data_IF_003675213375
#
_entry.id   IF_003675213375
#
_cell.length_a   1.000
_cell.length_b   1.000
_cell.length_c   1.000
_cell.angle_alpha   90.00
_cell.angle_beta   90.00
_cell.angle_gamma   90.00
#
_symmetry.space_group_name_H-M   'P 1'
#
loop_
_entity.id
_entity.type
_entity.pdbx_description
1 polymer ?
#
# COMPACT_ATOMS: atom_id res chain seq x y z
N UNK A 1 -30.96 -51.23 -23.92
CA UNK A 1 -32.21 -51.08 -23.80
C UNK A 1 -31.61 -49.50 -22.90
N UNK A 2 -31.45 -48.94 -23.65
CA UNK A 2 -31.21 -47.16 -22.66
C UNK A 2 -32.21 -46.75 -22.74
N UNK A 3 -32.41 -46.25 -21.23
CA UNK A 3 -33.86 -45.14 -20.72
C UNK A 3 -33.59 -43.74 -21.63
N UNK A 4 -34.58 -43.19 -22.38
CA UNK A 4 -34.63 -42.14 -22.74
C UNK A 4 -34.63 -40.84 -21.50
N UNK A 5 -34.24 -39.70 -21.07
CA UNK A 5 -34.74 -39.42 -19.91
C UNK A 5 -35.83 -38.15 -20.83
N UNK A 6 -36.57 -38.08 -19.59
CA UNK A 6 -37.72 -37.48 -19.42
C UNK A 6 -38.06 -36.16 -19.67
N UNK A 7 -39.00 -35.55 -20.25
CA UNK A 7 -39.48 -34.46 -21.30
C UNK A 7 -39.42 -33.51 -20.27
N UNK A 8 -39.52 -33.41 -18.78
CA UNK A 8 -39.86 -32.13 -18.11
C UNK A 8 -38.18 -31.77 -17.11
N UNK A 9 -37.62 -31.00 -17.62
CA UNK A 9 -36.35 -30.67 -17.69
C UNK A 9 -35.65 -29.60 -18.97
N UNK A 10 -36.28 -28.78 -19.10
CA UNK A 10 -36.27 -27.84 -20.34
C UNK A 10 -37.40 -26.90 -19.58
N UNK A 11 -36.58 -26.06 -19.32
CA UNK A 11 -37.31 -23.99 -18.97
C UNK A 11 -37.54 -23.53 -17.52
N UNK A 12 -36.63 -23.58 -16.94
CA UNK A 12 -36.24 -22.55 -15.77
C UNK A 12 -35.59 -21.48 -16.26
N UNK A 13 -36.36 -20.24 -16.08
CA UNK A 13 -35.29 -18.97 -16.44
C UNK A 13 -34.35 -18.69 -15.43
N UNK A 14 -33.31 -18.67 -15.77
CA UNK A 14 -31.72 -18.49 -15.05
C UNK A 14 -32.62 -16.90 -14.63
N UNK A 15 -33.41 -16.79 -13.45
CA UNK A 15 -33.48 -15.58 -12.87
C UNK A 15 -32.07 -15.41 -12.57
N UNK A 16 -31.45 -14.03 -13.45
CA UNK A 16 -30.43 -13.27 -12.89
C UNK A 16 -30.72 -12.60 -11.38
N UNK A 17 -30.04 -13.28 -10.35
CA UNK A 17 -30.41 -13.26 -9.18
C UNK A 17 -29.46 -11.55 -9.53
N UNK A 18 -30.32 -10.73 -8.70
CA UNK A 18 -30.15 -9.28 -8.71
C UNK A 18 -29.42 -8.56 -8.04
N UNK A 19 -27.74 -8.93 -8.03
CA UNK A 19 -26.36 -8.78 -7.59
C UNK A 19 -27.22 -7.52 -6.39
N UNK A 20 -27.28 -7.66 -5.13
CA UNK A 20 -27.80 -6.65 -4.31
C UNK A 20 -26.00 -5.69 -4.47
N UNK A 21 -26.02 -4.59 -4.58
CA UNK A 21 -24.84 -3.83 -4.28
C UNK A 21 -24.62 -4.23 -2.95
N UNK A 22 -23.14 -4.32 -2.83
CA UNK A 22 -22.11 -4.45 -1.31
C UNK A 22 -21.97 -3.14 -0.77
N UNK A 23 -22.66 -2.88 0.38
CA UNK A 23 -22.43 -1.33 0.81
C UNK A 23 -21.19 -1.98 1.71
N UNK A 24 -19.96 -0.98 1.74
CA UNK A 24 -18.62 -1.08 2.97
C UNK A 24 -18.71 0.03 3.24
N UNK A 25 -17.82 -0.11 4.94
CA UNK A 25 -17.13 0.89 5.51
C UNK A 25 -15.87 0.85 5.28
N UNK A 26 -15.02 1.75 4.84
CA UNK A 26 -13.34 1.28 4.94
C UNK A 26 -12.86 2.43 5.77
N UNK A 27 -12.08 1.74 6.37
CA UNK A 27 -11.22 2.23 7.76
C UNK A 27 -9.78 2.54 7.63
N UNK A 28 -9.10 3.65 7.36
CA UNK A 28 -8.04 3.80 7.03
C UNK A 28 -7.05 4.83 8.11
N UNK A 29 -7.07 4.06 9.85
CA UNK A 29 -6.14 4.74 10.75
C UNK A 29 -4.79 4.94 10.37
N UNK A 30 -4.61 6.82 10.14
CA UNK A 30 -3.18 7.49 10.93
C UNK A 30 -3.00 8.17 11.88
N UNK A 31 -1.72 8.58 12.39
CA UNK A 31 -1.18 8.66 13.48
C UNK A 31 -2.44 9.87 14.31
N UNK A 32 -2.61 11.11 13.27
CA UNK A 32 -3.58 12.13 14.08
C UNK A 32 -4.63 12.19 13.50
N UNK A 33 -5.46 11.12 12.85
CA UNK A 33 -6.19 11.20 12.06
C UNK A 33 -6.98 9.75 11.80
N UNK A 34 -7.92 9.69 11.33
CA UNK A 34 -8.71 8.40 10.62
C UNK A 34 -9.49 8.60 9.17
N UNK A 35 -9.31 8.31 8.28
CA UNK A 35 -9.75 8.50 7.26
C UNK A 35 -11.20 7.27 6.56
N UNK A 36 -11.87 7.60 6.51
CA UNK A 36 -13.07 6.73 6.49
C UNK A 36 -13.62 6.81 5.04
N UNK A 37 -14.22 5.75 4.00
CA UNK A 37 -14.60 5.89 2.81
C UNK A 37 -16.31 4.53 3.23
N UNK A 38 -17.13 5.40 2.51
CA UNK A 38 -18.38 4.65 2.27
C UNK A 38 -18.10 4.74 1.00
N UNK A 39 -18.65 3.15 0.70
CA UNK A 39 -18.60 2.60 -0.54
C UNK A 39 -20.24 1.74 -0.44
N UNK A 40 -20.67 1.77 -2.06
CA UNK A 40 -21.44 0.72 -2.54
C UNK A 40 -20.68 0.29 -4.11
N UNK A 41 -20.44 -1.02 -3.83
CA UNK A 41 -19.14 -1.60 -4.72
C UNK A 41 -18.63 -0.57 -4.64
N UNK A 42 -17.80 -0.81 -6.06
CA UNK A 42 -16.48 0.34 -6.43
C UNK A 42 -16.99 1.97 -6.03
N UNK A 43 -17.93 2.22 -6.14
CA UNK A 43 -18.19 3.72 -6.09
C UNK A 43 -18.14 4.05 -4.62
N UNK A 44 -17.59 4.98 -4.32
CA UNK A 44 -17.15 5.98 -3.53
C UNK A 44 -18.38 6.74 -3.14
N UNK A 45 -19.03 6.74 -2.49
CA UNK A 45 -20.59 7.32 -1.69
C UNK A 45 -20.32 8.88 -0.98
N UNK A 46 -18.95 8.57 -0.42
CA UNK A 46 -18.26 9.98 0.36
C UNK A 46 -17.01 9.35 0.64
N UNK A 47 -15.92 10.08 1.22
CA UNK A 47 -15.07 10.10 2.32
C UNK A 47 -15.24 10.97 3.09
N UNK A 48 -13.95 10.84 4.53
CA UNK A 48 -13.86 11.76 5.18
C UNK A 48 -12.80 11.35 6.29
N UNK A 49 -11.96 12.92 6.33
CA UNK A 49 -10.81 12.37 7.18
C UNK A 49 -11.08 13.25 9.12
N UNK A 50 -11.13 12.59 9.71
CA UNK A 50 -11.24 12.85 11.28
C UNK A 50 -10.42 12.74 12.01
N UNK A 51 -10.27 14.22 12.07
CA UNK A 51 -9.02 14.76 12.74
C UNK A 51 -8.61 14.58 14.31
N UNK A 52 -7.51 14.17 14.62
CA UNK A 52 -7.44 13.90 16.13
C UNK A 52 -6.87 14.98 16.71
N UNK A 53 -7.04 15.69 17.87
CA UNK A 53 -6.03 16.30 18.29
C UNK A 53 -5.20 15.67 19.02
N UNK A 54 -3.56 16.44 18.60
CA UNK A 54 -2.35 15.83 19.30
C UNK A 54 -2.89 15.64 20.71
N UNK A 55 -3.19 16.83 21.80
CA UNK A 55 -3.67 16.88 23.32
C UNK A 55 -4.01 15.74 23.76
N UNK A 56 -5.18 14.77 22.93
CA UNK A 56 -5.89 14.01 22.99
C UNK A 56 -5.58 12.99 22.83
N UNK A 57 -4.71 12.46 21.95
CA UNK A 57 -3.78 11.13 21.66
C UNK A 57 -2.69 10.95 22.81
N UNK A 58 -2.33 12.08 23.00
CA UNK A 58 -1.02 11.60 23.75
C UNK A 58 -1.84 11.48 25.21
N UNK A 59 -2.90 11.18 25.83
CA UNK A 59 -3.59 11.12 27.11
C UNK A 59 -3.39 9.36 27.09
N UNK A 60 -3.14 8.85 25.77
CA UNK A 60 -3.78 7.14 25.54
C UNK A 60 -1.80 6.39 25.72
N UNK A 61 -1.97 5.44 26.51
CA UNK A 61 -0.26 4.62 27.07
C UNK A 61 0.07 4.28 25.67
N UNK A 62 -0.98 3.52 24.86
CA UNK A 62 -0.21 2.63 23.40
C UNK A 62 -1.55 2.99 22.37
N UNK A 63 -0.91 2.66 21.36
CA UNK A 63 -1.68 2.79 20.03
C UNK A 63 -3.48 2.23 20.08
N UNK A 64 -3.16 1.15 20.73
CA UNK A 64 -4.12 0.21 21.35
C UNK A 64 -5.09 0.84 21.99
N UNK A 65 -4.69 1.60 23.09
CA UNK A 65 -5.43 2.35 23.98
C UNK A 65 -6.79 3.15 23.18
N UNK A 66 -6.56 3.62 21.95
CA UNK A 66 -7.01 4.63 21.17
C UNK A 66 -8.30 3.90 20.75
N UNK A 67 -8.62 2.54 20.80
CA UNK A 67 -9.55 2.07 19.95
C UNK A 67 -10.55 2.67 20.14
N UNK A 68 -11.29 2.80 21.61
CA UNK A 68 -12.39 2.76 21.78
C UNK A 68 -13.07 4.19 21.58
N UNK A 69 -11.89 5.68 21.74
CA UNK A 69 -11.86 6.69 21.66
C UNK A 69 -12.18 6.84 19.82
N UNK A 70 -11.40 6.27 18.95
CA UNK A 70 -11.71 6.38 17.76
C UNK A 70 -12.88 5.44 17.50
N UNK A 71 -13.26 4.40 17.41
CA UNK A 71 -14.52 3.75 16.95
C UNK A 71 -15.72 4.95 17.71
N UNK A 72 -16.22 5.27 18.88
CA UNK A 72 -16.15 6.14 18.82
C UNK A 72 -16.76 7.23 18.16
N UNK A 73 -15.44 7.90 17.73
CA UNK A 73 -15.50 9.46 16.64
C UNK A 73 -16.05 8.77 15.42
N UNK A 74 -15.98 7.24 14.85
CA UNK A 74 -16.55 6.83 13.83
C UNK A 74 -18.07 6.78 13.70
N UNK A 75 -18.55 6.21 14.61
CA UNK A 75 -19.85 6.09 14.98
C UNK A 75 -20.69 6.96 14.87
N UNK A 76 -20.46 8.05 15.78
CA UNK A 76 -20.91 9.31 15.77
C UNK A 76 -20.85 10.31 15.04
N UNK A 77 -19.90 10.15 13.95
CA UNK A 77 -19.87 10.86 12.94
C UNK A 77 -20.82 9.61 11.71
N UNK A 78 -21.13 8.49 11.44
CA UNK A 78 -21.76 8.23 10.68
C UNK A 78 -23.04 8.47 11.07
N UNK A 79 -24.01 8.39 12.57
CA UNK A 79 -24.95 8.79 13.01
C UNK A 79 -25.37 10.22 12.38
N UNK A 80 -24.65 10.83 12.95
CA UNK A 80 -24.63 12.46 12.37
C UNK A 80 -25.37 12.77 11.01
N UNK A 81 -24.15 11.75 9.83
CA UNK A 81 -24.49 12.19 8.32
C UNK A 81 -25.76 10.76 8.17
N UNK A 82 -26.09 10.46 9.36
CA UNK A 82 -27.81 9.57 8.81
C UNK A 82 -27.39 8.36 8.24
N UNK A 83 -26.61 7.68 8.60
CA UNK A 83 -25.67 6.53 8.01
C UNK A 83 -25.74 4.99 8.91
N UNK A 84 -27.08 4.31 8.45
CA UNK A 84 -26.78 3.69 9.60
C UNK A 84 -26.15 2.14 9.55
N UNK A 85 -25.13 1.91 10.18
CA UNK A 85 -23.85 1.10 10.78
C UNK A 85 -25.00 -0.30 10.20
N UNK A 86 -26.04 -0.81 10.31
CA UNK A 86 -26.94 -2.15 9.80
C UNK A 86 -27.05 -2.07 8.13
N UNK A 87 -26.86 -0.77 7.26
CA UNK A 87 -27.14 -1.27 6.16
C UNK A 87 -25.44 -1.66 5.17
N UNK A 88 -24.40 -1.95 6.02
CA UNK A 88 -23.14 -2.31 5.72
C UNK A 88 -23.10 -3.90 5.53
N UNK A 89 -22.56 -4.40 4.57
CA UNK A 89 -22.52 -5.62 4.27
C UNK A 89 -20.89 -6.10 4.82
N UNK A 90 -19.62 -5.67 4.82
CA UNK A 90 -18.39 -5.71 5.56
C UNK A 90 -18.04 -4.55 5.58
N UNK A 91 -17.16 -4.65 6.68
CA UNK A 91 -16.15 -3.61 7.22
C UNK A 91 -14.75 -3.98 6.62
N UNK A 92 -13.87 -3.21 6.16
CA UNK A 92 -12.34 -3.19 5.71
C UNK A 92 -11.49 -2.38 6.17
N UNK A 93 -11.21 -2.96 6.74
CA UNK A 93 -9.52 -2.06 7.63
C UNK A 93 -8.45 -2.15 7.19
N UNK A 94 -7.80 -0.90 7.09
CA UNK A 94 -6.23 -0.80 6.73
C UNK A 94 -5.47 -1.85 7.47
N UNK A 95 -4.81 -2.88 7.12
CA UNK A 95 -4.01 -4.09 7.81
C UNK A 95 -2.58 -2.89 8.39
N UNK A 96 -2.21 -3.62 9.59
CA UNK A 96 -1.21 -3.24 10.57
C UNK A 96 0.15 -3.77 10.24
N UNK A 97 0.99 -3.67 11.27
CA UNK A 97 2.40 -4.02 11.55
C UNK A 97 2.07 -5.49 11.97
N UNK A 98 1.73 -6.61 11.40
CA UNK A 98 2.12 -7.93 11.68
C UNK A 98 2.92 -8.48 11.31
N UNK A 99 3.06 -9.82 11.06
CA UNK A 99 4.08 -11.01 10.84
C UNK A 99 4.03 -10.74 9.36
N UNK A 100 5.56 -11.24 8.81
CA UNK A 100 5.01 -10.76 7.07
C UNK A 100 4.37 -12.14 6.62
N UNK A 101 3.69 -11.76 5.93
CA UNK A 101 2.23 -12.41 5.03
C UNK A 101 2.55 -11.92 3.63
N UNK A 102 1.85 -13.53 2.88
CA UNK A 102 1.74 -13.30 1.44
C UNK A 102 0.46 -11.90 1.39
N UNK A 103 0.75 -11.26 -0.05
CA UNK A 103 -0.58 -10.93 0.13
C UNK A 103 -1.90 -10.97 -0.55
N UNK A 104 -3.02 -10.49 -0.37
CA UNK A 104 -4.43 -11.05 -0.48
C UNK A 104 -5.31 -9.87 0.81
N UNK A 105 -6.60 -10.61 0.70
CA UNK A 105 -7.22 -10.19 1.44
C UNK A 105 -7.88 -11.09 2.74
N UNK A 106 -7.52 -10.85 3.63
CA UNK A 106 -7.63 -11.68 4.92
C UNK A 106 -8.75 -11.68 5.69
N UNK A 107 -9.76 -12.01 6.38
CA UNK A 107 -10.52 -11.90 7.46
C UNK A 107 -9.69 -11.38 8.71
N UNK A 108 -10.53 -11.06 9.75
CA UNK A 108 -10.20 -10.31 10.82
C UNK A 108 -10.50 -11.31 11.73
N UNK A 109 -9.15 -12.29 12.53
CA UNK A 109 -9.14 -13.70 12.91
C UNK A 109 -8.54 -13.01 14.58
N UNK A 110 -9.36 -14.24 15.43
CA UNK A 110 -8.70 -13.67 16.83
C UNK A 110 -7.28 -13.56 16.69
N UNK A 111 -6.76 -14.55 16.07
CA UNK A 111 -5.13 -14.70 16.50
C UNK A 111 -4.64 -13.75 15.44
N UNK A 112 -5.34 -12.91 14.22
CA UNK A 112 -4.75 -11.54 13.71
C UNK A 112 -4.81 -10.24 14.72
N UNK A 113 -6.13 -10.09 15.59
CA UNK A 113 -6.28 -9.14 16.69
C UNK A 113 -5.12 -9.10 17.56
N UNK A 114 -4.93 -10.12 18.22
CA UNK A 114 -3.76 -10.69 18.96
C UNK A 114 -2.24 -10.15 18.67
N UNK A 115 -1.78 -10.50 17.51
CA UNK A 115 -0.71 -9.40 17.15
C UNK A 115 -0.73 -8.09 16.48
N UNK A 116 -1.93 -7.41 16.19
CA UNK A 116 -2.18 -5.81 16.63
C UNK A 116 -2.31 -5.45 17.34
N UNK A 117 -2.90 -6.07 18.40
CA UNK A 117 -2.82 -5.21 19.75
C UNK A 117 -1.71 -5.53 20.79
N UNK A 118 -0.98 -6.44 20.45
CA UNK A 118 0.42 -6.61 20.94
C UNK A 118 1.65 -5.90 20.10
N UNK A 119 1.05 -5.39 18.83
CA UNK A 119 2.07 -4.93 18.08
C UNK A 119 3.44 -5.80 17.74
N UNK A 120 2.85 -6.67 17.54
CA UNK A 120 4.08 -8.07 17.00
C UNK A 120 5.41 -7.49 16.53
N UNK A 121 5.05 -6.70 14.87
CA UNK A 121 6.05 -6.10 14.10
C UNK A 121 6.60 -4.69 14.41
N UNK A 122 5.63 -3.90 15.64
CA UNK A 122 5.49 -2.69 15.66
C UNK A 122 4.36 -1.86 15.81
N UNK A 123 4.22 -0.69 16.82
CA UNK A 123 3.01 -0.43 17.26
C UNK A 123 3.10 1.58 16.21
N UNK A 124 2.30 0.86 15.30
CA UNK A 124 1.84 2.01 14.26
C UNK A 124 -0.20 1.88 14.44
N UNK A 125 -0.30 3.37 14.27
CA UNK A 125 -1.66 3.52 13.65
C UNK A 125 -2.67 2.95 12.85
N UNK A 126 -2.17 2.48 11.90
CA UNK A 126 -2.21 1.27 11.10
C UNK A 126 -2.86 0.15 11.83
N UNK A 127 -2.33 -0.57 13.09
CA UNK A 127 -2.65 -1.77 13.56
C UNK A 127 -4.24 -1.15 14.13
N UNK A 128 -4.64 0.01 14.46
CA UNK A 128 -6.17 0.02 14.69
C UNK A 128 -7.45 -0.49 13.55
N UNK A 129 -6.78 -0.41 12.37
CA UNK A 129 -7.64 -0.76 11.27
C UNK A 129 -8.30 -2.34 11.32
N UNK A 130 -7.96 -2.86 11.46
CA UNK A 130 -8.52 -4.44 11.13
C UNK A 130 -9.18 -4.34 12.66
N UNK A 131 -8.97 -3.95 13.96
CA UNK A 131 -9.47 -3.75 14.87
C UNK A 131 -11.19 -2.99 15.30
N UNK A 132 -10.80 -1.98 14.47
CA UNK A 132 -11.90 -1.38 14.64
C UNK A 132 -12.93 -1.89 13.39
N UNK A 133 -12.56 -2.40 12.43
CA UNK A 133 -13.06 -3.33 11.25
C UNK A 133 -13.56 -4.67 12.15
N UNK A 134 -13.25 -5.17 12.49
CA UNK A 134 -13.56 -6.33 13.46
C UNK A 134 -14.71 -5.99 14.33
N UNK A 135 -14.40 -4.90 15.58
CA UNK A 135 -15.32 -4.61 16.34
C UNK A 135 -16.80 -3.99 16.13
N UNK A 136 -16.47 -3.13 14.81
CA UNK A 136 -17.69 -3.09 14.67
C UNK A 136 -18.14 -3.56 13.51
N UNK A 137 -17.82 -4.54 12.89
CA UNK A 137 -18.46 -5.82 12.05
C UNK A 137 -19.05 -6.50 13.21
N UNK A 138 -18.51 -7.10 14.20
CA UNK A 138 -19.21 -7.84 15.20
C UNK A 138 -20.73 -7.62 15.83
N UNK A 139 -20.18 -5.60 15.48
CA UNK A 139 -21.63 -5.09 16.50
C UNK A 139 -23.06 -5.37 15.61
N UNK A 140 -22.61 -5.64 14.26
CA UNK A 140 -23.82 -5.75 13.19
C UNK A 140 -24.45 -7.34 12.54
N UNK A 141 -22.76 -7.87 12.81
CA UNK A 141 -23.03 -9.25 12.20
C UNK A 141 -22.83 -9.22 10.68
N UNK A 142 -21.50 -8.05 10.33
CA UNK A 142 -21.07 -8.32 9.04
C UNK A 142 -19.59 -9.24 9.06
N UNK A 143 -18.72 -9.75 8.10
CA UNK A 143 -17.55 -9.98 7.91
C UNK A 143 -16.47 -8.59 7.79
N UNK A 144 -15.51 -8.75 8.54
CA UNK A 144 -14.39 -7.37 8.52
C UNK A 144 -12.89 -8.57 8.04
N UNK A 145 -12.55 -7.57 6.91
CA UNK A 145 -10.93 -7.69 6.41
C UNK A 145 -10.16 -6.22 6.53
N UNK A 146 -8.44 -7.03 5.84
CA UNK A 146 -7.71 -6.30 5.65
C UNK A 146 -7.00 -6.97 4.46
N UNK A 147 -6.51 -5.81 3.83
CA UNK A 147 -5.83 -6.27 2.26
C UNK A 147 -4.56 -5.72 1.99
N UNK A 148 -3.71 -6.16 1.50
CA UNK A 148 -2.16 -6.39 1.73
C UNK A 148 -1.91 -5.28 2.44
N UNK A 149 -1.69 -5.88 4.16
CA UNK A 149 -0.75 -4.95 5.05
C UNK A 149 0.60 -4.61 4.46
N UNK A 150 1.06 -3.44 5.10
CA UNK A 150 2.47 -2.86 4.55
C UNK A 150 3.34 -4.24 4.58
N UNK A 151 3.30 -5.10 5.38
CA UNK A 151 4.07 -6.29 5.97
C UNK A 151 3.84 -7.67 4.80
N UNK A 152 3.29 -7.10 3.71
CA UNK A 152 3.70 -8.36 2.61
C UNK A 152 4.28 -8.62 2.47
N UNK A 153 4.96 -10.00 2.82
CA UNK A 153 6.29 -10.27 1.62
C UNK A 153 6.43 -11.71 1.17
N UNK A 154 6.23 -11.35 -0.32
CA UNK A 154 6.29 -12.47 -1.46
C UNK A 154 7.64 -12.76 -1.87
N UNK A 155 9.09 -11.73 -1.00
CA UNK A 155 10.10 -11.92 -1.91
C UNK A 155 10.55 -14.01 -2.24
N UNK A 156 11.39 -13.77 -3.37
CA UNK A 156 11.78 -15.06 -3.26
C UNK A 156 12.97 -14.88 -2.54
N UNK A 157 13.09 -16.72 -2.33
CA UNK A 157 14.25 -17.16 -1.60
C UNK A 157 15.80 -16.16 -1.85
N UNK A 158 15.86 -16.33 -3.37
CA UNK A 158 17.26 -15.71 -3.47
C UNK A 158 17.09 -13.60 -3.26
N UNK A 159 16.63 -13.20 -3.58
CA UNK A 159 16.12 -11.85 -3.13
C UNK A 159 16.17 -11.28 -1.48
N UNK A 160 16.24 -12.65 -0.76
CA UNK A 160 16.51 -11.97 0.41
C UNK A 160 18.01 -11.88 1.40
N UNK A 161 18.95 -12.66 -0.11
CA UNK A 161 20.61 -12.25 0.65
C UNK A 161 21.01 -10.65 0.11
N UNK A 162 21.41 -10.63 1.20
CA UNK A 162 22.37 -9.36 1.15
C UNK A 162 23.92 -9.51 1.13
N UNK A 163 25.29 -9.34 1.09
CA UNK A 163 26.16 -9.96 0.89
C UNK A 163 26.73 -10.28 2.30
N UNK A 164 26.07 -9.64 3.90
CA UNK A 164 26.18 -10.37 5.19
C UNK A 164 24.93 -10.73 5.83
N UNK A 165 24.81 -12.07 6.40
CA UNK A 165 24.07 -12.62 6.58
C UNK A 165 23.52 -12.55 7.99
N UNK A 166 23.89 -11.43 8.73
CA UNK A 166 23.11 -11.04 9.45
C UNK A 166 22.01 -9.78 8.98
N UNK A 167 22.84 -9.72 8.05
CA UNK A 167 21.36 -8.09 7.48
C UNK A 167 20.99 -8.99 6.50
N UNK A 168 19.61 -9.51 5.98
CA UNK A 168 18.84 -10.34 4.96
C UNK A 168 18.28 -9.07 4.57
N UNK A 169 18.05 -8.75 3.21
CA UNK A 169 17.04 -8.03 2.47
C UNK A 169 15.26 -8.35 3.65
N UNK A 170 14.91 -7.22 3.75
CA UNK A 170 13.27 -7.32 3.89
C UNK A 170 11.98 -6.55 2.79
N UNK A 171 10.99 -6.88 3.27
CA UNK A 171 10.18 -6.92 2.18
C UNK A 171 9.32 -5.49 2.92
N UNK A 172 9.40 -3.92 2.14
CA UNK A 172 9.15 -2.90 2.85
C UNK A 172 8.42 -2.17 1.87
N UNK A 173 7.53 -2.13 1.78
CA UNK A 173 6.56 -1.54 0.72
C UNK A 173 5.51 -1.01 0.65
N UNK A 174 4.94 0.01 -0.86
CA UNK A 174 3.64 0.36 -0.83
C UNK A 174 2.25 -0.85 -1.26
N UNK A 175 2.34 -2.25 -0.58
CA UNK A 175 1.70 -3.73 -1.06
C UNK A 175 0.25 -2.74 -1.41
N UNK A 176 -0.27 -2.35 -0.69
CA UNK A 176 -1.81 -2.28 -0.95
C UNK A 176 -1.98 -1.31 -2.38
N UNK A 177 -0.90 -0.35 -2.62
CA UNK A 177 -1.25 0.36 -3.92
C UNK A 177 -0.90 -0.70 -4.97
N UNK A 178 0.43 -1.30 -4.95
CA UNK A 178 1.12 -1.59 -5.93
C UNK A 178 0.74 -2.63 -6.52
N UNK A 179 -0.06 -3.76 -5.51
CA UNK A 179 -0.98 -4.65 -5.86
C UNK A 179 -2.19 -4.10 -6.31
N UNK A 180 -2.72 -3.06 -6.01
CA UNK A 180 -4.10 -2.68 -6.67
C UNK A 180 -4.44 -2.23 -8.07
N UNK A 181 -2.98 -1.44 -8.32
CA UNK A 181 -2.55 -1.14 -9.86
C UNK A 181 -2.43 -1.96 -10.38
N UNK A 182 -1.37 -2.94 -10.42
CA UNK A 182 -1.48 -4.09 -10.73
C UNK A 182 -2.85 -4.94 -11.61
N UNK A 183 -3.52 -5.36 -10.31
CA UNK A 183 -4.70 -5.73 -10.47
C UNK A 183 -5.87 -5.11 -11.25
N UNK A 184 -5.53 -3.38 -10.88
CA UNK A 184 -6.24 -2.66 -11.97
C UNK A 184 -5.93 -2.55 -14.21
N UNK A 185 -4.76 -3.04 -13.64
CA UNK A 185 -4.15 -3.21 -15.39
C UNK A 185 -4.57 -3.78 -15.75
N UNK A 186 -4.25 -5.57 -14.98
CA UNK A 186 -4.93 -7.05 -15.44
C UNK A 186 -6.10 -6.71 -15.37
N UNK A 187 -6.97 -5.92 -15.36
CA UNK A 187 -8.62 -6.13 -15.19
C UNK A 187 -8.61 -5.47 -16.77
N UNK A 188 -8.18 -4.22 -16.83
CA UNK A 188 -8.03 -3.07 -18.36
C UNK A 188 -8.08 -3.73 -19.25
N UNK A 189 -6.44 -4.58 -19.45
CA UNK A 189 -6.46 -5.83 -20.58
C UNK A 189 -6.79 -7.17 -20.74
N UNK A 190 -8.01 -6.97 -19.34
CA UNK A 190 -8.71 -9.05 -19.24
C UNK A 190 -7.79 -10.51 -19.47
N UNK A 191 -6.87 -9.66 -18.50
CA UNK A 191 -5.80 -10.89 -18.62
C UNK A 191 -6.18 -10.66 -16.84
N UNK A 192 -5.42 -12.29 -16.76
CA UNK A 192 -5.63 -12.43 -15.01
C UNK A 192 -3.89 -12.23 -14.34
N UNK A 193 -3.90 -11.02 -13.37
CA UNK A 193 -2.45 -10.99 -12.71
C UNK A 193 -1.73 -11.88 -12.45
N UNK A 194 -2.07 -13.50 -12.12
CA UNK A 194 -0.87 -14.15 -12.52
C UNK A 194 0.33 -14.40 -13.56
N UNK A 195 -0.88 -14.09 -14.87
CA UNK A 195 -0.25 -14.30 -16.17
C UNK A 195 0.74 -13.42 -16.10
N UNK A 196 1.03 -12.28 -15.78
CA UNK A 196 1.72 -10.77 -16.52
C UNK A 196 3.02 -10.37 -15.15
N UNK A 197 4.13 -10.06 -16.02
CA UNK A 197 5.32 -9.69 -15.75
C UNK A 197 5.24 -7.94 -15.54
N UNK A 198 4.95 -7.96 -14.64
CA UNK A 198 4.96 -5.74 -14.47
C UNK A 198 5.88 -5.03 -13.37
N UNK A 199 6.20 -4.12 -13.51
CA UNK A 199 7.75 -3.73 -12.96
C UNK A 199 6.10 -2.52 -12.19
N UNK A 200 5.82 -2.23 -10.90
CA UNK A 200 5.26 -1.10 -10.47
C UNK A 200 6.28 -0.63 -9.79
N UNK A 201 5.68 0.96 -9.93
CA UNK A 201 6.81 2.26 -9.46
C UNK A 201 5.57 3.17 -8.44
N UNK A 202 5.87 3.11 -7.65
CA UNK A 202 5.17 4.27 -6.27
C UNK A 202 5.84 5.00 -5.80
N UNK A 203 5.88 6.11 -5.82
CA UNK A 203 6.24 7.40 -5.97
C UNK A 203 5.17 8.18 -5.25
N UNK A 204 6.11 8.62 -3.60
CA UNK A 204 5.48 9.53 -2.77
C UNK A 204 6.40 9.83 -1.95
N UNK A 205 5.88 9.82 -0.59
CA UNK A 205 6.88 10.31 0.62
C UNK A 205 8.12 9.29 0.52
N UNK A 206 7.65 8.29 -0.08
CA UNK A 206 8.69 7.32 -0.20
C UNK A 206 8.66 6.56 -1.54
N UNK A 207 9.70 5.88 -2.04
CA UNK A 207 9.30 5.24 -3.33
C UNK A 207 9.62 3.95 -3.15
N UNK A 208 9.26 2.86 -3.88
CA UNK A 208 9.11 1.87 -3.98
C UNK A 208 9.28 0.87 -5.53
N UNK A 209 10.01 0.47 -5.68
CA UNK A 209 10.12 -0.58 -7.36
C UNK A 209 9.96 -1.41 -6.81
N UNK A 210 8.90 -2.57 -7.68
CA UNK A 210 8.53 -3.73 -7.16
C UNK A 210 8.84 -4.77 -8.51
N UNK A 211 9.37 -5.85 -8.67
CA UNK A 211 9.03 -7.04 -9.64
C UNK A 211 8.00 -7.94 -9.33
N UNK A 212 7.04 -8.22 -10.28
CA UNK A 212 5.37 -8.73 -9.93
C UNK A 212 5.67 -9.83 -10.85
N UNK A 213 5.70 -10.92 -10.45
CA UNK A 213 4.88 -12.33 -11.13
C UNK A 213 4.49 -13.18 -10.96
N UNK A 214 4.06 -13.98 -11.54
CA UNK A 214 3.23 -15.25 -10.83
C UNK A 214 2.09 -14.72 -10.20
N UNK A 215 1.28 -13.17 -9.92
CA UNK A 215 0.72 -12.64 -9.13
C UNK A 215 1.00 -12.00 -7.47
N UNK A 216 2.60 -11.91 -7.54
CA UNK A 216 3.32 -12.15 -6.63
C UNK A 216 4.40 -10.47 -6.53
N UNK A 217 4.54 -10.21 -5.86
CA UNK A 217 5.62 -9.25 -5.59
C UNK A 217 7.03 -9.77 -5.14
N UNK A 218 7.96 -10.37 -6.13
CA UNK A 218 9.17 -11.50 -6.04
C UNK A 218 10.26 -10.79 -5.61
N UNK A 219 10.42 -9.16 -6.08
CA UNK A 219 11.19 -8.54 -5.40
C UNK A 219 11.52 -7.29 -5.62
N UNK A 220 11.53 -6.33 -4.61
CA UNK A 220 11.51 -4.69 -3.91
C UNK A 220 12.46 -4.61 -3.64
N UNK A 221 12.73 -2.69 -3.83
CA UNK A 221 13.21 -2.41 -2.64
C UNK A 221 12.80 -2.20 -1.48
N UNK A 222 13.56 -1.95 -0.33
CA UNK A 222 12.82 -1.14 0.72
C UNK A 222 12.77 0.21 0.89
N UNK A 223 11.56 0.46 0.80
CA UNK A 223 11.41 1.86 0.69
C UNK A 223 11.12 2.57 1.82
N UNK A 224 11.32 1.74 3.17
CA UNK A 224 11.60 2.93 3.98
C UNK A 224 13.20 3.42 4.40
N UNK A 225 14.11 2.35 5.19
CA UNK A 225 15.21 2.64 5.32
C UNK A 225 16.88 1.53 5.06
N UNK A 226 16.24 1.09 4.00
CA UNK A 226 17.17 -0.07 2.56
C UNK A 226 17.37 0.67 1.75
N UNK A 227 17.36 -0.31 0.49
CA UNK A 227 17.86 -0.14 -0.50
C UNK A 227 16.96 0.97 -1.55
N UNK A 228 17.38 1.19 -2.98
CA UNK A 228 16.61 1.73 -3.95
C UNK A 228 17.19 3.38 -4.00
N UNK A 229 16.03 4.42 -4.73
CA UNK A 229 16.49 5.72 -4.78
C UNK A 229 15.91 6.29 -3.67
N UNK A 230 16.45 7.61 -3.09
CA UNK A 230 15.74 8.34 -2.28
C UNK A 230 14.61 9.00 -2.97
N UNK A 231 13.89 9.61 -1.37
CA UNK A 231 12.60 9.78 -1.90
C UNK A 231 12.44 11.33 -1.36
N UNK A 232 11.56 12.12 -1.35
CA UNK A 232 11.38 13.35 -0.49
C UNK A 232 11.30 13.72 1.02
N UNK A 233 11.26 12.16 1.68
CA UNK A 233 12.21 12.41 2.95
C UNK A 233 12.67 11.01 3.48
N UNK A 234 13.42 10.22 2.58
CA UNK A 234 14.20 9.13 2.54
C UNK A 234 15.60 8.99 1.87
N UNK A 235 16.87 8.96 2.85
CA UNK A 235 17.79 8.95 2.03
C UNK A 235 17.99 7.59 0.98
N UNK A 236 16.80 6.48 0.79
CA UNK A 236 17.62 5.51 -0.08
C UNK A 236 18.60 4.51 0.37
N UNK A 237 18.91 4.12 -1.07
CA UNK A 237 20.59 3.68 -0.46
C UNK A 237 21.74 4.86 -0.14
N UNK A 238 22.33 4.27 0.50
CA UNK A 238 23.79 4.93 1.11
C UNK A 238 24.79 4.50 1.21
N UNK A 239 26.04 4.86 0.61
CA UNK A 239 27.42 4.01 1.00
C UNK A 239 27.63 3.58 2.34
N UNK A 240 27.37 2.18 2.56
CA UNK A 240 27.59 1.84 4.15
C UNK A 240 28.99 1.90 4.52
N UNK A 241 29.87 1.81 4.26
CA UNK A 241 31.07 2.25 4.98
C UNK A 241 31.77 3.80 5.41
N UNK A 242 30.73 4.40 4.49
CA UNK A 242 30.45 6.53 5.00
C UNK A 242 29.62 6.07 6.52
N UNK A 243 28.56 5.63 6.49
CA UNK A 243 27.19 5.12 7.03
C UNK A 243 28.14 4.69 8.93
N UNK A 244 28.90 3.36 8.25
CA UNK A 244 29.47 3.15 10.02
C UNK A 244 30.20 3.67 10.37
N UNK A 245 30.80 4.58 9.27
CA UNK A 245 32.09 5.73 10.05
C UNK A 245 31.39 6.90 10.96
N UNK A 246 30.14 7.42 10.20
CA UNK A 246 29.32 7.96 10.67
C UNK A 246 28.64 7.99 12.29
N UNK A 247 28.02 6.44 12.36
CA UNK A 247 27.41 6.02 13.45
C UNK A 247 28.49 5.82 14.44
N UNK A 248 30.20 5.82 14.32
CA UNK A 248 30.94 5.25 14.97
C UNK A 248 32.18 6.31 15.42
N UNK A 249 31.42 7.63 14.77
CA UNK A 249 31.90 8.81 14.88
C UNK A 249 31.75 9.60 16.42
N UNK A 250 30.85 9.50 17.10
CA UNK A 250 30.19 9.66 18.06
C UNK A 250 29.56 11.30 18.11
N UNK A 251 29.56 11.76 17.30
CA UNK A 251 29.12 13.11 16.99
C UNK A 251 27.38 12.51 16.86
N UNK A 252 26.70 11.44 16.36
CA UNK A 252 25.64 11.60 16.37
C UNK A 252 24.74 10.82 17.37
N UNK A 253 23.58 10.22 17.61
CA UNK A 253 23.10 9.39 18.21
C UNK A 253 22.80 8.50 17.50
N UNK A 254 22.22 7.28 17.52
CA UNK A 254 21.64 6.24 16.56
C UNK A 254 20.15 6.74 16.09
N UNK A 255 18.90 7.39 17.32
CA UNK A 255 18.18 7.86 16.87
C UNK A 255 18.43 9.38 15.71
N UNK A 256 19.11 9.97 15.76
CA UNK A 256 19.55 10.76 15.27
C UNK A 256 20.24 10.83 13.52
N UNK A 257 20.79 9.47 13.62
CA UNK A 257 20.84 8.78 12.34
C UNK A 257 20.21 8.05 11.85
N UNK A 258 19.29 7.57 12.35
CA UNK A 258 17.85 7.19 11.90
C UNK A 258 16.93 7.93 11.47
N UNK A 259 17.07 8.84 11.92
CA UNK A 259 16.08 10.23 11.28
C UNK A 259 16.86 10.52 9.82
N UNK A 260 18.06 10.56 10.07
CA UNK A 260 18.17 10.94 8.23
C UNK A 260 18.46 9.91 7.40
N UNK A 261 18.51 8.83 7.83
CA UNK A 261 17.70 7.71 6.99
C UNK A 261 16.22 7.92 6.50
N UNK A 262 15.40 8.29 7.35
CA UNK A 262 13.86 8.02 7.56
C UNK A 262 13.41 9.44 7.90
N UNK A 263 12.41 10.43 7.17
CA UNK A 263 12.15 11.61 7.78
C UNK A 263 13.16 12.71 7.17
N UNK A 264 14.28 13.03 7.47
CA UNK A 264 14.79 14.38 7.33
C UNK A 264 15.82 13.97 5.90
N UNK A 265 15.50 12.39 5.71
CA UNK A 265 16.71 11.89 4.10
C UNK A 265 16.10 12.68 3.15
N UNK A 266 16.57 12.18 2.04
CA UNK A 266 16.45 12.58 0.56
C UNK A 266 16.36 13.91 0.45
N UNK A 267 15.24 14.51 -0.65
CA UNK A 267 14.86 15.94 -0.51
C UNK A 267 15.08 16.57 -0.02
N UNK A 268 14.64 16.38 1.69
CA UNK A 268 14.49 17.23 2.72
C UNK A 268 15.88 17.37 3.00
N UNK A 269 16.70 16.49 2.94
CA UNK A 269 17.99 16.66 3.39
C UNK A 269 18.55 17.90 2.98
N UNK A 270 18.78 17.86 1.51
CA UNK A 270 19.34 19.06 0.67
C UNK A 270 18.73 20.63 0.42
N UNK A 271 17.13 20.44 0.72
CA UNK A 271 16.60 21.96 -0.39
C UNK A 271 15.86 21.95 1.56
N UNK A 272 15.52 21.11 2.38
CA UNK A 272 15.01 21.41 3.06
C UNK A 272 13.64 21.26 3.09
N UNK A 273 12.54 20.99 2.10
CA UNK A 273 11.29 20.77 1.64
C UNK A 273 11.26 19.25 1.52
N UNK A 274 10.03 18.23 2.12
CA UNK A 274 9.42 17.09 1.35
C UNK A 274 8.39 17.46 0.48
N UNK A 275 8.14 18.40 0.03
CA UNK A 275 6.96 18.88 -0.63
C UNK A 275 7.71 18.43 -2.21
N UNK A 276 7.25 17.50 -3.20
CA UNK A 276 7.62 17.59 -4.58
C UNK A 276 7.55 19.27 -5.41
N UNK A 277 6.15 19.49 -5.17
CA UNK A 277 5.68 20.52 -5.86
C UNK A 277 6.64 21.59 -5.31
N UNK A 278 7.50 21.77 -4.15
CA UNK A 278 8.40 23.04 -3.74
C UNK A 278 9.30 22.55 -4.87
N UNK A 279 9.88 21.42 -5.08
CA UNK A 279 11.22 21.13 -5.35
C UNK A 279 10.90 21.39 -6.97
N UNK A 280 9.77 21.01 -7.39
CA UNK A 280 9.36 21.41 -9.25
C UNK A 280 9.46 23.10 -9.64
N UNK A 281 8.73 23.45 -8.43
CA UNK A 281 8.79 25.21 -9.09
C UNK A 281 10.43 25.70 -8.73
N UNK A 282 11.27 25.31 -7.54
CA UNK A 282 12.43 25.08 -7.38
C UNK A 282 13.24 25.46 -8.79
N UNK A 283 13.03 24.23 -9.64
CA UNK A 283 13.30 23.64 -10.79
C UNK A 283 12.73 24.56 -12.05
N UNK A 284 11.69 24.96 -11.86
CA UNK A 284 10.82 25.71 -12.90
C UNK A 284 11.99 27.54 -12.61
N UNK A 285 12.12 27.27 -11.72
CA UNK A 285 12.98 29.26 -11.20
C UNK A 285 13.78 28.91 -11.44
N UNK A 286 14.66 27.75 -12.20
CA UNK A 286 16.31 27.90 -12.47
C UNK A 286 17.00 27.60 -11.39
N UNK A 287 16.65 26.94 -10.31
CA UNK A 287 17.69 26.59 -9.19
C UNK A 287 18.36 25.24 -9.89
N UNK A 288 19.71 25.76 -9.86
CA UNK A 288 20.60 24.96 -10.11
C UNK A 288 21.18 23.39 -9.04
N UNK A 289 20.71 23.64 -8.31
CA UNK A 289 20.88 22.57 -6.79
C UNK A 289 19.91 21.69 -6.75
N UNK A 290 18.24 22.30 -7.14
CA UNK A 290 17.14 21.36 -7.19
C UNK A 290 17.18 20.62 -8.22
N UNK A 291 17.67 21.09 -9.32
CA UNK A 291 17.74 20.86 -10.71
C UNK A 291 18.40 19.35 -10.66
N UNK A 292 19.51 19.41 -10.36
CA UNK A 292 20.98 18.08 -9.94
C UNK A 292 19.64 17.69 -9.36
N UNK A 293 19.27 17.39 -8.19
CA UNK A 293 19.25 16.73 -7.51
C UNK A 293 17.70 16.31 -7.78
N UNK A 294 16.85 16.58 -8.64
CA UNK A 294 15.45 16.09 -9.32
C UNK A 294 16.33 15.08 -10.60
N UNK A 295 17.09 15.38 -11.50
CA UNK A 295 17.56 14.78 -12.57
C UNK A 295 18.35 13.56 -11.52
N UNK A 296 18.81 13.34 -10.66
CA UNK A 296 19.76 12.51 -9.37
C UNK A 296 18.53 11.32 -9.12
N UNK A 297 17.31 12.08 -8.72
CA UNK A 297 16.13 11.34 -8.43
C UNK A 297 15.48 10.77 -9.44
N UNK A 298 15.30 10.93 -10.87
CA UNK A 298 14.99 10.61 -11.68
C UNK A 298 15.78 9.18 -12.67
N UNK A 299 16.97 9.59 -12.23
CA UNK A 299 18.03 8.33 -12.61
C UNK A 299 18.56 7.29 -11.89
N UNK A 300 18.07 7.34 -10.60
CA UNK A 300 17.79 6.41 -9.24
C UNK A 300 16.78 5.68 -10.02
N UNK A 301 15.62 6.28 -9.98
CA UNK A 301 14.10 5.58 -9.87
C UNK A 301 14.39 4.74 -11.71
N UNK A 302 14.87 4.86 -12.41
CA UNK A 302 14.95 4.23 -13.75
C UNK A 302 16.48 3.46 -13.79
N UNK A 303 17.20 3.66 -12.66
CA UNK A 303 17.90 2.42 -12.68
C UNK A 303 17.21 1.06 -11.64
N UNK A 304 16.22 1.76 -11.47
CA UNK A 304 15.69 0.67 -10.05
C UNK A 304 14.59 0.00 -10.54
N UNK A 305 14.06 0.63 -11.65
CA UNK A 305 13.43 -0.40 -12.83
C UNK A 305 14.00 -1.52 -13.77
N UNK A 306 15.46 -0.60 -14.15
CA UNK A 306 16.08 -1.67 -14.64
C UNK A 306 17.03 -2.92 -13.87
N UNK A 307 17.24 -2.49 -12.64
CA UNK A 307 17.03 -3.76 -11.40
C UNK A 307 15.91 -4.64 -11.86
N UNK A 308 14.63 -4.54 -11.93
CA UNK A 308 13.56 -4.84 -11.84
C UNK A 308 13.63 -5.37 -12.99
N UNK A 309 13.99 -4.93 -13.88
CA UNK A 309 13.65 -5.98 -15.45
C UNK A 309 14.48 -7.09 -15.17
N UNK A 310 15.92 -7.03 -14.78
CA UNK A 310 16.59 -8.49 -14.58
C UNK A 310 16.13 -9.52 -13.97
N UNK A 311 15.44 -8.87 -12.80
CA UNK A 311 14.56 -10.02 -12.22
C UNK A 311 13.83 -11.03 -12.56
N UNK A 312 12.86 -10.18 -13.55
CA UNK A 312 12.35 -10.63 -14.45
C UNK A 312 12.95 -10.97 -15.85
N UNK A 313 14.18 -11.26 -15.78
CA UNK A 313 15.00 -11.37 -17.09
C UNK A 313 14.67 -10.76 -18.50
N UNK A 314 14.47 -9.71 -18.65
CA UNK A 314 13.91 -9.16 -19.45
C UNK A 314 12.70 -9.61 -20.11
N UNK A 315 11.63 -10.43 -19.61
CA UNK A 315 10.21 -10.39 -19.78
C UNK A 315 8.96 -9.24 -18.81
N UNK A 316 9.23 -8.33 -19.39
CA UNK A 316 8.51 -7.51 -18.67
C UNK A 316 6.95 -6.94 -19.77
N UNK A 317 6.18 -6.97 -19.14
CA UNK A 317 4.67 -6.38 -20.09
C UNK A 317 4.60 -5.42 -20.12
N UNK A 318 4.55 -4.84 -18.74
CA UNK A 318 4.43 -3.52 -18.68
C UNK A 318 5.29 -2.60 -17.52
N UNK A 319 5.33 -1.49 -17.21
CA UNK A 319 5.55 -0.68 -16.49
C UNK A 319 4.73 0.04 -15.61
N UNK A 320 4.39 -0.12 -14.92
CA UNK A 320 3.02 0.84 -14.10
C UNK A 320 3.56 1.69 -13.04
N UNK A 321 3.32 3.14 -13.91
CA UNK A 321 4.11 4.37 -12.32
C UNK A 321 2.71 4.92 -11.51
N UNK A 322 3.16 4.87 -10.79
CA UNK A 322 1.69 5.26 -9.01
C UNK A 322 2.65 5.95 -8.05
N UNK A 323 1.50 6.56 -7.06
CA UNK A 323 1.79 7.20 -6.09
C UNK A 323 1.54 8.82 -6.56
N UNK A 324 1.84 9.69 -5.57
CA UNK A 324 1.19 11.60 -5.52
C UNK A 324 2.36 12.08 -6.03
N UNK A 325 3.62 11.77 -6.47
CA UNK A 325 4.10 11.65 -7.61
C UNK A 325 4.51 11.60 -8.97
N UNK A 326 3.55 10.68 -9.25
CA UNK A 326 3.06 10.50 -10.35
C UNK A 326 2.39 11.24 -11.14
N UNK A 327 1.50 12.39 -10.54
CA UNK A 327 0.84 13.62 -10.94
C UNK A 327 1.77 14.44 -12.51
N UNK A 328 3.04 14.36 -11.58
CA UNK A 328 3.89 15.36 -12.06
C UNK A 328 4.23 14.93 -13.47
N UNK A 329 4.01 14.93 -14.80
CA UNK A 329 4.32 14.55 -16.18
C UNK A 329 5.74 14.47 -16.02
N UNK A 330 6.01 15.74 -15.97
CA UNK A 330 7.80 15.95 -16.71
C UNK A 330 8.76 14.89 -16.04
N UNK A 331 8.52 14.53 -14.75
CA UNK A 331 9.09 13.67 -14.19
C UNK A 331 8.71 11.74 -14.79
N UNK A 332 7.85 12.12 -14.59
CA UNK A 332 7.30 10.66 -15.46
C UNK A 332 7.38 10.65 -17.04
N UNK A 333 7.77 11.68 -17.90
CA UNK A 333 8.35 11.97 -19.12
C UNK A 333 10.07 11.16 -19.39
N UNK A 334 10.49 12.31 -18.04
CA UNK A 334 11.75 11.91 -17.96
C UNK A 334 12.70 10.68 -17.49
N UNK A 335 11.43 9.86 -16.87
CA UNK A 335 11.39 8.45 -16.31
C UNK A 335 11.43 7.68 -17.25
N UNK A 336 10.88 7.55 -18.10
CA UNK A 336 10.12 6.83 -19.19
C UNK A 336 11.26 7.21 -20.65
N UNK A 337 11.47 8.35 -20.52
CA UNK A 337 13.08 8.42 -21.90
C UNK A 337 13.98 7.56 -21.09
N UNK A 338 14.34 7.67 -20.17
CA UNK A 338 15.52 6.98 -19.53
C UNK A 338 15.26 4.90 -19.23
N UNK A 339 14.24 4.68 -19.21
CA UNK A 339 13.61 3.26 -19.36
C UNK A 339 12.56 2.39 -19.73
N UNK A 340 12.10 3.40 -20.86
CA UNK A 340 11.09 3.04 -21.88
C UNK A 340 11.75 2.15 -22.74
N UNK A 341 13.14 1.56 -23.01
CA UNK A 341 13.30 0.74 -23.70
C UNK A 341 13.00 -0.86 -23.14
N UNK A 342 12.56 -0.54 -21.88
CA UNK A 342 12.47 -2.22 -21.01
C UNK A 342 11.16 -2.46 -21.50
N UNK A 343 9.80 -1.72 -21.54
CA UNK A 343 8.51 -1.78 -21.66
C UNK A 343 7.99 -1.04 -21.58
N UNK A 344 6.32 -1.22 -22.43
CA UNK A 344 5.74 0.23 -22.58
C UNK A 344 5.12 0.22 -20.75
N UNK A 345 4.98 1.87 -20.80
CA UNK A 345 4.51 2.67 -19.37
C UNK A 345 2.90 2.86 -19.52
N UNK A 346 2.13 2.53 -18.25
CA UNK A 346 0.79 3.16 -17.93
C UNK A 346 0.69 4.06 -16.60
N UNK A 347 0.05 4.97 -16.52
CA UNK A 347 0.16 5.85 -15.08
C UNK A 347 -0.84 6.14 -14.63
N UNK A 348 -1.03 5.66 -13.34
CA UNK A 348 -2.49 5.80 -12.66
C UNK A 348 -1.70 6.57 -11.07
N UNK A 349 -2.04 7.83 -11.55
CA UNK A 349 -1.78 8.81 -10.35
C UNK A 349 -2.41 8.81 -9.28
N UNK A 350 -1.53 9.00 -8.05
CA UNK A 350 -1.91 9.32 -6.70
C UNK A 350 -2.47 7.52 -6.31
N UNK A 351 -3.00 7.62 -4.91
CA UNK A 351 -2.88 6.62 -3.80
C UNK A 351 -4.50 6.14 -3.48
N UNK A 352 -5.01 5.26 -4.51
CA UNK A 352 -6.81 5.44 -3.61
C UNK A 352 -6.64 4.16 -2.79
N UNK A 353 -6.35 4.55 -1.64
CA UNK A 353 -6.22 3.16 -0.67
C UNK A 353 -7.53 2.87 0.29
N UNK A 354 -8.21 4.05 -0.03
CA UNK A 354 -9.72 3.63 0.24
C UNK A 354 -10.50 2.50 -0.57
N UNK A 355 -10.15 2.92 -2.02
CA UNK A 355 -10.99 2.08 -3.28
C UNK A 355 -9.93 0.72 -3.19
N UNK A 356 -8.80 0.87 -3.33
CA UNK A 356 -7.74 -0.72 -2.77
C UNK A 356 -8.35 -1.32 -1.89
N UNK A 357 -8.71 -1.07 -0.52
CA UNK A 357 -9.88 -1.76 0.27
C UNK A 357 -10.77 -2.02 -0.01
N UNK A 358 -11.28 -1.26 -0.59
CA UNK A 358 -12.81 -1.82 -0.58
C UNK A 358 -12.84 -2.73 -1.70
N UNK A 359 -12.10 -2.71 -3.21
CA UNK A 359 -12.05 -3.68 -3.88
C UNK A 359 -11.09 -5.40 -3.49
N UNK A 360 -10.70 -5.18 -2.84
CA UNK A 360 -9.95 -6.38 -1.75
C UNK A 360 -11.12 -7.12 -1.03
N UNK A 361 -12.14 -6.27 -0.46
CA UNK A 361 -13.65 -6.63 0.47
C UNK A 361 -14.05 -7.11 -0.95
N UNK A 362 -14.41 -6.69 -1.76
CA UNK A 362 -15.80 -6.94 -2.73
C UNK A 362 -15.31 -8.18 -3.54
N UNK A 363 -13.75 -8.60 -3.59
CA UNK A 363 -13.58 -9.55 -4.35
C UNK A 363 -13.84 -10.89 -3.75
N UNK A 364 -13.58 -11.17 -2.48
CA UNK A 364 -14.32 -11.75 -1.48
C UNK A 364 -15.72 -11.64 -1.01
N UNK A 365 -16.51 -10.52 -1.07
CA UNK A 365 -17.83 -10.82 -1.09
C UNK A 365 -18.63 -11.57 -2.80
N UNK A 366 -17.92 -11.22 -3.57
CA UNK A 366 -17.90 -11.84 -5.38
C UNK A 366 -17.55 -13.19 -5.18
N UNK A 367 -17.34 -13.58 -4.62
CA UNK A 367 -16.09 -15.44 -4.82
C UNK A 367 -15.36 -15.20 -5.68
N UNK A 368 -14.66 -13.75 -6.00
CA UNK A 368 -13.94 -13.98 -6.86
C UNK A 368 -12.02 -14.27 -6.23
N UNK A 369 -12.03 -14.62 -4.63
CA UNK A 369 -11.06 -14.90 -4.31
C UNK A 369 -11.47 -15.15 -3.06
N UNK A 370 -10.82 -15.99 -2.18
CA UNK A 370 -11.42 -16.65 -0.89
C UNK A 370 -10.53 -15.65 0.57
N UNK A 371 -11.13 -14.79 1.34
CA UNK A 371 -10.46 -14.53 2.59
C UNK A 371 -9.50 -15.34 3.39
N UNK A 372 -8.20 -15.24 2.97
CA UNK A 372 -6.89 -15.48 3.38
C UNK A 372 -7.26 -16.04 5.36
N UNK A 373 -6.52 -16.48 5.74
CA UNK A 373 -6.42 -16.85 7.18
C UNK A 373 -4.71 -16.54 7.26
N UNK A 374 -5.31 -15.62 8.90
CA UNK A 374 -3.50 -15.39 9.17
C UNK A 374 -3.31 -16.41 10.42
#
# INVERSE_FOLDING_TARGET
MAKEPSLWQKDRPQEKEKNMSIKSLIINPGSTSTKLGVFEDENMLFDVTLRHPTEEIAQYESIFAQKDFRKKIIVDFLEEKGVDLKSFNMIVGRGGMLKPIPGGTYAVTDDLLKDLEVGISGQHASNLGGILAREIGDSIGVPSFIVDPVVVDELMPISRYSGVPELPRKSVFHALNQKAVAKRYAKEIGKPYADLNLIVVHMGGGVSVGAHSGGRVIDIFNALDGDGAFSPERAGGVPSGDLIKMCFSGKYTEKEVYKKIVGNGGFNAYLGTNDMRDVCKMVDEGDEHATELYDAFIMQVAKDIGSMACVLNGKVDQIIVTGGIAYDKPIVSKIKERAGFIAPFTVYPGEDELLALAQGGLRVMNGEEEAMKY
#
